data_IF_538568492013
#
_entry.id   IF_538568492013
#
_cell.length_a   1.000
_cell.length_b   1.000
_cell.length_c   1.000
_cell.angle_alpha   90.00
_cell.angle_beta   90.00
_cell.angle_gamma   90.00
#
_symmetry.space_group_name_H-M   'P 1'
#
loop_
_entity.id
_entity.type
_entity.pdbx_description
1 polymer ?
#
# COMPACT_ATOMS: atom_id res chain seq x y z
N UNK A 1 -39.72 -19.62 3.74
CA UNK A 1 -39.53 -18.13 3.51
C UNK A 1 -37.86 -18.29 3.32
N UNK A 2 -37.13 -17.71 2.43
CA UNK A 2 -35.79 -17.98 2.13
C UNK A 2 -35.40 -16.26 1.58
N UNK A 3 -34.15 -15.67 1.93
CA UNK A 3 -33.37 -14.94 1.52
C UNK A 3 -33.03 -15.05 0.16
N UNK A 4 -33.25 -14.31 -0.97
CA UNK A 4 -32.57 -14.56 -2.35
C UNK A 4 -32.16 -13.80 -2.68
N UNK A 5 -31.57 -12.41 -2.00
CA UNK A 5 -30.61 -11.12 -2.54
C UNK A 5 -30.35 -10.78 -1.15
N UNK A 6 -29.24 -10.07 -1.18
CA UNK A 6 -28.62 -8.97 -0.45
C UNK A 6 -28.02 -7.67 -1.43
N UNK A 7 -28.33 -6.84 -0.65
CA UNK A 7 -27.82 -5.21 -1.60
C UNK A 7 -27.46 -4.87 -0.64
N UNK A 8 -25.94 -3.60 -1.01
CA UNK A 8 -25.79 -2.72 0.27
C UNK A 8 -26.74 -1.24 -0.42
N UNK A 9 -27.41 -0.86 0.49
CA UNK A 9 -28.40 -0.12 0.86
C UNK A 9 -27.31 1.41 1.57
N UNK A 10 -27.24 2.69 0.72
CA UNK A 10 -26.09 3.26 1.35
C UNK A 10 -26.99 4.61 1.42
N UNK A 11 -26.96 5.43 2.48
CA UNK A 11 -27.12 6.84 2.34
C UNK A 11 -26.14 7.64 2.08
N UNK A 12 -27.36 8.92 1.38
CA UNK A 12 -26.22 9.80 0.47
C UNK A 12 -26.77 10.92 1.02
N UNK A 13 -25.66 12.06 0.91
CA UNK A 13 -26.07 13.95 1.23
C UNK A 13 -26.73 14.09 -0.23
N UNK A 14 -26.06 13.75 -1.44
CA UNK A 14 -26.24 14.06 -2.72
C UNK A 14 -26.33 12.59 -3.64
N UNK A 15 -27.81 11.98 -3.82
CA UNK A 15 -27.83 10.71 -4.71
C UNK A 15 -27.25 11.08 -6.01
N UNK A 16 -27.25 11.94 -6.45
CA UNK A 16 -26.90 12.73 -8.05
C UNK A 16 -25.97 12.50 -8.20
N UNK A 17 -24.87 12.67 -7.19
CA UNK A 17 -23.41 12.86 -7.12
C UNK A 17 -22.59 11.54 -7.27
N UNK A 18 -23.20 10.62 -6.10
CA UNK A 18 -23.21 9.66 -6.04
C UNK A 18 -23.30 9.11 -7.14
N UNK A 19 -24.06 8.42 -7.86
CA UNK A 19 -24.97 7.87 -9.10
C UNK A 19 -23.83 8.49 -10.22
N UNK A 20 -23.52 9.45 -10.11
CA UNK A 20 -22.98 9.90 -11.65
C UNK A 20 -21.28 9.61 -11.36
N UNK A 21 -21.08 9.27 -9.61
CA UNK A 21 -19.44 8.77 -9.67
C UNK A 21 -19.22 7.65 -10.16
N UNK A 22 -20.47 6.24 -9.37
CA UNK A 22 -20.35 4.67 -9.46
C UNK A 22 -20.48 4.61 -11.01
N UNK A 23 -21.39 5.50 -11.75
CA UNK A 23 -21.61 5.44 -13.30
C UNK A 23 -20.21 5.42 -14.41
N UNK A 24 -19.88 6.86 -13.94
CA UNK A 24 -18.30 7.60 -14.98
C UNK A 24 -17.25 6.33 -14.73
N UNK A 25 -17.14 5.97 -13.49
CA UNK A 25 -15.86 5.69 -12.96
C UNK A 25 -16.21 4.22 -13.00
N UNK A 26 -16.96 3.41 -12.51
CA UNK A 26 -17.17 2.21 -11.90
C UNK A 26 -18.09 1.46 -13.38
N UNK A 27 -18.56 2.13 -14.18
CA UNK A 27 -19.26 1.22 -15.15
C UNK A 27 -20.25 1.15 -15.08
N UNK A 28 -21.05 1.45 -13.47
CA UNK A 28 -22.43 1.34 -12.98
C UNK A 28 -23.88 1.63 -13.90
N UNK A 29 -24.99 1.20 -14.62
CA UNK A 29 -26.22 1.07 -14.70
C UNK A 29 -26.79 1.25 -13.88
N UNK A 30 -28.11 2.52 -14.20
CA UNK A 30 -29.12 2.75 -13.48
C UNK A 30 -30.32 1.82 -13.73
N UNK A 31 -30.84 1.02 -12.86
CA UNK A 31 -31.44 -0.32 -13.03
C UNK A 31 -33.17 0.69 -13.25
N UNK A 32 -33.13 1.23 -11.92
CA UNK A 32 -34.19 2.28 -11.25
C UNK A 32 -33.83 3.23 -10.46
N UNK A 33 -34.73 4.35 -10.56
CA UNK A 33 -34.61 5.82 -10.27
C UNK A 33 -36.29 6.31 -9.17
N UNK A 34 -35.95 6.68 -8.45
CA UNK A 34 -37.06 8.10 -8.00
C UNK A 34 -36.53 9.02 -7.91
N UNK A 35 -37.08 10.07 -8.05
CA UNK A 35 -36.88 11.53 -7.81
C UNK A 35 -38.13 12.38 -7.63
N UNK A 36 -37.89 13.14 -6.54
CA UNK A 36 -38.18 14.67 -6.26
C UNK A 36 -38.28 15.70 -7.28
N UNK A 37 -38.31 16.77 -6.45
CA UNK A 37 -38.40 18.33 -6.92
C UNK A 37 -36.64 18.73 -6.22
N UNK A 38 -35.71 17.71 -5.52
CA UNK A 38 -34.71 17.86 -5.43
C UNK A 38 -33.77 17.51 -6.09
N UNK A 39 -34.20 16.43 -6.60
CA UNK A 39 -33.64 15.65 -7.48
C UNK A 39 -34.06 13.91 -7.21
N UNK A 40 -32.78 12.93 -7.19
CA UNK A 40 -32.85 11.47 -6.97
C UNK A 40 -32.81 11.54 -5.75
N UNK A 41 -33.75 10.94 -5.15
CA UNK A 41 -34.12 10.31 -3.77
C UNK A 41 -33.83 9.44 -3.49
N UNK A 42 -33.66 8.38 -4.53
CA UNK A 42 -33.80 7.03 -4.37
C UNK A 42 -32.62 6.77 -5.73
N UNK A 43 -31.82 5.62 -5.89
CA UNK A 43 -31.38 4.77 -7.23
C UNK A 43 -31.22 3.59 -6.83
N UNK A 44 -31.48 2.51 -8.05
CA UNK A 44 -30.71 1.06 -7.83
C UNK A 44 -29.46 1.02 -8.81
N UNK A 45 -28.27 1.01 -8.85
CA UNK A 45 -27.59 0.29 -10.01
C UNK A 45 -26.88 -1.32 -9.84
N UNK A 46 -26.24 -0.85 -11.01
CA UNK A 46 -25.93 -2.26 -11.29
C UNK A 46 -24.27 -2.23 -12.40
N UNK A 47 -23.76 -2.94 -11.95
CA UNK A 47 -22.83 -3.60 -12.90
C UNK A 47 -22.48 -5.12 -12.92
N UNK A 48 -23.08 -5.86 -13.48
CA UNK A 48 -22.70 -7.10 -13.84
C UNK A 48 -23.61 -7.64 -12.88
N UNK A 49 -22.99 -8.27 -11.82
CA UNK A 49 -24.05 -9.18 -10.76
C UNK A 49 -23.52 -8.44 -9.48
N UNK A 50 -22.86 -7.27 -9.82
CA UNK A 50 -22.93 -6.26 -8.53
C UNK A 50 -23.88 -5.20 -8.51
N UNK A 51 -24.80 -5.31 -7.25
CA UNK A 51 -25.82 -4.17 -7.34
C UNK A 51 -25.61 -3.16 -6.03
N UNK A 52 -25.94 -2.07 -6.03
CA UNK A 52 -26.00 -0.97 -5.04
C UNK A 52 -27.16 -0.31 -4.88
N UNK A 53 -27.46 0.40 -3.77
CA UNK A 53 -28.68 1.22 -3.68
C UNK A 53 -28.57 2.37 -3.00
N UNK A 54 -28.88 3.27 -3.56
CA UNK A 54 -28.09 4.63 -2.63
C UNK A 54 -29.88 5.29 -2.54
N UNK A 55 -29.94 6.13 -1.46
CA UNK A 55 -31.13 7.08 -0.90
C UNK A 55 -30.47 8.32 -0.50
N UNK A 56 -31.38 8.97 -0.59
CA UNK A 56 -31.03 10.68 0.12
C UNK A 56 -31.44 10.32 1.90
N UNK A 57 -30.29 10.76 2.42
CA UNK A 57 -30.08 10.59 3.85
C UNK A 57 -31.04 11.81 4.51
N UNK A 58 -31.79 11.69 5.82
CA UNK A 58 -32.49 12.70 5.91
C UNK A 58 -32.00 13.73 6.42
N UNK A 59 -32.13 14.99 7.50
CA UNK A 59 -31.21 15.89 7.93
C UNK A 59 -30.54 15.70 9.36
N UNK A 60 -31.05 14.82 10.26
CA UNK A 60 -30.67 14.17 11.05
C UNK A 60 -29.28 13.34 10.80
N UNK A 61 -29.74 12.71 9.41
CA UNK A 61 -28.60 11.88 9.23
C UNK A 61 -27.17 12.53 8.39
N UNK A 62 -27.49 13.89 7.78
CA UNK A 62 -26.11 14.31 7.03
C UNK A 62 -25.40 14.53 8.25
N UNK A 63 -25.51 14.46 9.58
CA UNK A 63 -24.34 14.96 10.54
C UNK A 63 -23.17 13.53 10.65
N UNK A 64 -23.70 12.45 10.06
CA UNK A 64 -23.06 11.14 10.46
C UNK A 64 -22.13 10.84 9.51
N UNK A 65 -20.86 11.41 9.49
CA UNK A 65 -19.45 10.88 8.63
C UNK A 65 -19.61 9.73 7.95
N UNK A 66 -20.04 9.35 6.75
CA UNK A 66 -19.64 8.29 5.88
C UNK A 66 -18.94 6.98 6.17
N UNK A 67 -17.71 7.49 6.49
CA UNK A 67 -16.41 6.77 6.77
C UNK A 67 -16.52 5.44 7.98
N UNK A 68 -17.17 6.10 8.65
CA UNK A 68 -17.19 5.17 10.28
C UNK A 68 -18.54 4.23 9.73
N UNK A 69 -19.32 4.29 8.78
CA UNK A 69 -20.73 3.54 8.63
C UNK A 69 -20.67 1.78 7.99
N UNK A 70 -20.11 2.66 6.76
CA UNK A 70 -19.57 1.15 5.73
C UNK A 70 -18.24 1.37 4.76
N UNK A 71 -17.45 0.29 4.43
CA UNK A 71 -16.41 0.17 3.77
C UNK A 71 -17.12 -0.87 2.87
N UNK A 72 -16.63 -0.77 1.17
CA UNK A 72 -16.89 -1.41 -0.01
C UNK A 72 -15.43 -1.89 -0.38
N UNK A 73 -15.55 -3.33 -0.16
CA UNK A 73 -14.35 -3.96 -0.51
C UNK A 73 -14.24 -4.74 -1.80
N UNK A 74 -13.55 -4.58 -3.02
CA UNK A 74 -13.84 -4.96 -4.08
C UNK A 74 -12.50 -5.41 -4.37
N UNK A 75 -12.66 -6.85 -5.54
CA UNK A 75 -11.87 -7.42 -6.50
C UNK A 75 -11.79 -6.84 -7.40
N UNK A 76 -10.73 -6.89 -8.47
CA UNK A 76 -10.80 -6.28 -9.38
C UNK A 76 -9.45 -7.06 -10.41
N UNK A 77 -9.31 -7.22 -11.59
CA UNK A 77 -8.99 -7.75 -12.67
C UNK A 77 -7.54 -6.97 -12.78
N UNK A 78 -7.45 -6.17 -12.32
CA UNK A 78 -6.77 -5.14 -13.13
C UNK A 78 -6.24 -3.85 -11.91
N UNK A 79 -6.39 -3.79 -10.83
CA UNK A 79 -5.90 -3.08 -9.68
C UNK A 79 -5.15 -1.44 -10.24
N UNK A 80 -3.59 -2.06 -10.95
CA UNK A 80 -3.16 -0.78 -11.53
C UNK A 80 -3.88 0.21 -12.65
N UNK A 81 -4.85 -0.22 -13.11
CA UNK A 81 -5.21 0.47 -14.66
C UNK A 81 -6.56 0.67 -14.00
N UNK A 82 -6.69 0.31 -13.21
CA UNK A 82 -8.01 1.52 -12.24
C UNK A 82 -7.48 2.38 -11.41
N UNK A 83 -6.59 2.00 -10.72
CA UNK A 83 -5.92 3.37 -9.86
C UNK A 83 -5.34 4.27 -10.82
N UNK A 84 -4.90 4.20 -12.15
CA UNK A 84 -4.64 5.16 -12.89
C UNK A 84 -5.74 5.77 -14.00
N UNK A 85 -6.80 5.29 -13.80
CA UNK A 85 -8.05 5.69 -14.54
C UNK A 85 -8.51 6.59 -13.23
N UNK A 86 -8.47 6.22 -11.90
CA UNK A 86 -9.33 7.20 -10.33
C UNK A 86 -8.27 8.43 -11.27
N UNK A 87 -7.26 8.70 -10.88
CA UNK A 87 -6.15 9.86 -11.49
C UNK A 87 -6.41 10.93 -12.59
N UNK A 88 -6.47 9.84 -13.74
CA UNK A 88 -6.81 10.43 -15.06
C UNK A 88 -8.47 11.54 -14.91
N UNK A 89 -8.95 10.60 -13.85
CA UNK A 89 -10.24 11.63 -13.88
C UNK A 89 -10.24 12.69 -12.70
N UNK A 90 -8.81 12.97 -12.11
CA UNK A 90 -9.17 13.98 -10.97
C UNK A 90 -8.98 13.43 -9.53
N UNK A 91 -9.43 12.48 -9.20
CA UNK A 91 -9.18 11.78 -7.93
C UNK A 91 -8.05 11.62 -8.16
N UNK A 92 -7.34 11.53 -6.10
CA UNK A 92 -6.49 11.21 -5.59
C UNK A 92 -6.92 9.83 -4.40
N UNK A 93 -6.86 8.31 -5.24
CA UNK A 93 -6.73 7.66 -4.69
C UNK A 93 -5.28 7.49 -3.53
N UNK A 94 -4.98 6.92 -2.45
CA UNK A 94 -4.24 6.54 -1.42
C UNK A 94 -3.54 5.70 -2.39
N UNK A 95 -1.89 5.74 -2.15
CA UNK A 95 -0.92 4.82 -2.37
C UNK A 95 -1.16 3.67 -2.63
N UNK A 96 -0.92 3.15 -3.86
CA UNK A 96 -1.33 1.28 -3.74
C UNK A 96 0.26 0.64 -2.99
N UNK A 97 -0.16 -0.48 -2.19
CA UNK A 97 -0.09 -1.17 -0.91
C UNK A 97 0.44 -2.77 -0.99
N UNK A 98 0.74 -3.31 -0.45
CA UNK A 98 1.02 -4.74 -0.62
C UNK A 98 0.50 -4.84 0.98
N UNK A 99 -0.47 -6.30 0.62
CA UNK A 99 -1.32 -6.67 2.10
C UNK A 99 -0.72 -7.83 2.44
N UNK A 100 -0.71 -7.95 4.00
CA UNK A 100 -0.42 -9.57 4.67
C UNK A 100 -0.89 -10.64 4.28
N UNK A 101 -2.07 -10.58 3.29
CA UNK A 101 -3.38 -12.16 2.15
C UNK A 101 -2.09 -11.45 1.12
N UNK A 102 -1.02 -11.25 0.81
CA UNK A 102 -0.48 -10.94 -0.81
C UNK A 102 -1.51 -10.70 -1.93
N UNK A 103 -1.66 -9.37 -1.58
CA UNK A 103 -2.96 -8.62 -2.59
C UNK A 103 -2.27 -7.19 -2.57
N UNK A 104 -2.07 -6.90 -4.14
CA UNK A 104 -1.90 -5.42 -4.76
C UNK A 104 -3.51 -4.69 -4.23
N UNK A 105 -3.15 -3.46 -3.33
CA UNK A 105 -4.62 -2.95 -3.40
C UNK A 105 -4.00 -1.21 -2.76
N UNK A 106 -5.43 -0.15 -3.59
CA UNK A 106 -5.64 0.98 -2.84
C UNK A 106 -6.61 1.41 -1.96
N UNK A 107 -6.96 2.35 -1.43
CA UNK A 107 -8.43 2.73 -1.03
C UNK A 107 -8.30 4.42 -1.69
N UNK A 108 -9.80 4.71 -1.58
CA UNK A 108 -10.43 6.02 -1.66
C UNK A 108 -11.58 6.04 -0.87
N UNK A 109 -11.66 7.54 -1.15
CA UNK A 109 -13.21 7.93 -0.24
C UNK A 109 -13.66 8.17 -1.81
N UNK A 110 -15.27 7.75 -1.80
CA UNK A 110 -16.21 8.36 -2.74
C UNK A 110 -16.69 9.65 -2.12
N UNK A 111 -17.17 10.80 -3.31
CA UNK A 111 -17.84 11.72 -3.31
C UNK A 111 -18.63 11.91 -1.80
N UNK A 112 -19.45 11.14 -1.14
CA UNK A 112 -20.22 11.28 0.18
C UNK A 112 -18.98 10.74 1.13
N UNK A 113 -17.80 10.07 1.18
CA UNK A 113 -16.67 9.92 2.00
C UNK A 113 -16.96 8.72 2.71
N UNK A 114 -17.56 7.91 1.06
CA UNK A 114 -17.18 6.11 1.68
C UNK A 114 -16.42 5.80 1.31
N UNK A 115 -15.24 4.64 2.24
CA UNK A 115 -14.23 3.85 1.99
C UNK A 115 -14.39 2.89 0.82
N UNK A 116 -14.09 3.19 0.13
CA UNK A 116 -13.77 1.92 -1.49
C UNK A 116 -12.49 1.54 -1.39
N UNK A 117 -12.41 -0.14 -1.06
CA UNK A 117 -11.10 -0.83 -1.24
C UNK A 117 -10.78 -1.31 -2.57
N UNK A 118 -10.42 -1.38 -3.41
CA UNK A 118 -9.94 -2.33 -4.51
C UNK A 118 -8.41 -3.17 -4.26
N UNK A 119 -8.61 -4.53 -4.60
CA UNK A 119 -7.79 -5.18 -4.29
C UNK A 119 -7.66 -6.47 -5.22
N UNK A 120 -6.49 -6.75 -6.00
CA UNK A 120 -5.71 -7.93 -6.83
C UNK A 120 -5.57 -8.69 -6.07
N UNK A 121 -5.47 -9.87 -6.17
CA UNK A 121 -4.61 -11.36 -5.21
C UNK A 121 -2.76 -10.77 -6.25
N UNK A 122 -1.61 -11.26 -5.83
CA UNK A 122 -0.57 -11.29 -6.51
C UNK A 122 -0.56 -12.14 -7.58
N UNK A 123 -1.04 -13.05 -7.34
CA UNK A 123 -0.47 -14.51 -7.86
C UNK A 123 -1.35 -14.20 -9.43
N UNK A 124 -2.61 -13.25 -9.51
CA UNK A 124 -3.19 -13.18 -10.65
C UNK A 124 -2.38 -11.94 -11.41
N UNK A 125 -1.90 -11.18 -10.40
CA UNK A 125 -0.65 -10.00 -11.29
C UNK A 125 0.26 -10.50 -12.31
N UNK A 126 0.88 -9.95 -13.32
CA UNK A 126 2.09 -10.56 -14.24
C UNK A 126 2.65 -9.45 -14.08
N UNK A 127 3.84 -9.69 -12.72
CA UNK A 127 4.93 -8.60 -12.92
C UNK A 127 5.96 -8.47 -13.91
N UNK A 128 6.07 -7.74 -14.62
CA UNK A 128 7.47 -7.28 -15.37
C UNK A 128 8.53 -6.94 -14.90
N UNK A 129 9.67 -7.81 -15.01
CA UNK A 129 11.16 -7.13 -14.63
C UNK A 129 11.09 -5.72 -14.91
N UNK A 130 10.96 -5.04 -15.63
CA UNK A 130 10.98 -3.37 -15.90
C UNK A 130 10.51 -2.76 -15.17
N UNK A 131 9.08 -3.30 -14.86
CA UNK A 131 7.91 -2.31 -13.93
C UNK A 131 8.18 -2.84 -12.87
N UNK A 132 8.68 -4.26 -12.27
CA UNK A 132 9.41 -4.08 -10.77
C UNK A 132 10.61 -3.12 -10.34
N UNK A 133 11.54 -2.88 -11.31
CA UNK A 133 12.51 -2.05 -11.29
C UNK A 133 12.41 -0.52 -11.18
N UNK A 134 11.30 0.01 -11.93
CA UNK A 134 10.45 1.03 -12.08
C UNK A 134 9.48 1.41 -10.86
N UNK A 135 8.91 0.47 -10.47
CA UNK A 135 8.17 0.64 -9.05
C UNK A 135 9.08 1.06 -7.85
N UNK A 136 10.07 -0.12 -7.80
CA UNK A 136 11.66 -0.34 -6.27
C UNK A 136 12.61 1.50 -6.52
N UNK A 137 12.81 1.64 -7.99
CA UNK A 137 13.55 2.96 -8.22
C UNK A 137 12.92 4.39 -8.06
N UNK A 138 10.98 4.29 -8.41
CA UNK A 138 10.17 5.51 -7.91
C UNK A 138 10.51 5.75 -6.36
N UNK A 139 10.34 4.18 -5.66
CA UNK A 139 9.69 4.91 -4.55
C UNK A 139 11.68 4.77 -3.39
N UNK A 140 12.58 4.12 -4.07
CA UNK A 140 13.98 4.36 -4.04
C UNK A 140 14.36 6.10 -3.71
N UNK A 141 14.09 6.56 -4.76
CA UNK A 141 14.27 7.74 -5.62
C UNK A 141 13.62 8.88 -4.13
N UNK A 142 12.25 8.51 -3.98
CA UNK A 142 11.40 9.69 -2.77
C UNK A 142 11.75 9.47 -2.00
N UNK A 143 12.19 8.36 -1.17
CA UNK A 143 13.12 8.35 -0.17
C UNK A 143 14.16 8.94 -0.28
N UNK A 144 14.91 8.95 -1.07
CA UNK A 144 16.33 9.62 -1.26
C UNK A 144 16.43 11.29 -1.07
N UNK A 145 14.97 11.96 -1.76
CA UNK A 145 15.04 13.01 -2.16
C UNK A 145 14.65 13.81 -0.55
N UNK A 146 13.64 12.97 0.00
CA UNK A 146 13.32 13.15 2.01
C UNK A 146 14.28 13.39 2.53
N UNK A 147 15.35 12.27 2.39
CA UNK A 147 16.59 12.19 3.31
C UNK A 147 17.65 13.08 2.89
N UNK A 148 17.41 13.58 1.52
CA UNK A 148 18.56 14.80 1.03
C UNK A 148 17.60 16.19 1.39
N UNK A 149 16.61 15.93 1.78
CA UNK A 149 16.06 17.71 2.37
C UNK A 149 15.96 18.32 3.42
N UNK A 150 16.30 16.83 4.44
CA UNK A 150 16.36 17.33 5.96
C UNK A 150 17.47 17.82 6.51
N UNK A 151 18.16 18.20 7.43
CA UNK A 151 19.13 18.66 8.72
C UNK A 151 19.59 17.47 8.78
N UNK A 152 20.43 17.28 9.13
CA UNK A 152 20.70 16.07 10.29
C UNK A 152 20.67 16.05 11.41
N UNK A 153 20.50 16.67 12.13
CA UNK A 153 19.15 16.98 13.27
C UNK A 153 17.58 16.40 13.33
N UNK A 154 17.27 16.51 12.19
CA UNK A 154 16.17 15.77 12.41
C UNK A 154 16.07 14.30 11.59
N UNK A 155 17.07 14.02 10.60
CA UNK A 155 17.64 12.93 10.32
C UNK A 155 17.75 11.78 11.75
N UNK A 156 18.48 11.76 12.36
CA UNK A 156 18.64 11.26 14.02
C UNK A 156 17.96 11.70 15.05
N UNK A 157 16.67 12.71 15.30
CA UNK A 157 15.74 12.85 15.81
C UNK A 157 15.40 12.02 16.14
N UNK A 158 14.68 11.15 17.59
CA UNK A 158 13.45 10.29 17.42
C UNK A 158 12.28 10.59 17.65
N UNK A 159 11.35 9.84 17.38
CA UNK A 159 10.16 10.11 17.47
C UNK A 159 9.22 9.12 16.40
N UNK A 160 9.71 8.76 14.79
CA UNK A 160 9.46 9.26 13.65
C UNK A 160 8.32 7.85 13.71
N UNK A 161 8.67 6.74 14.71
CA UNK A 161 7.87 5.60 14.83
C UNK A 161 8.60 5.02 16.02
N UNK A 162 7.62 5.35 17.18
CA UNK A 162 7.82 5.24 18.75
C UNK A 162 9.14 5.77 18.58
N UNK A 163 10.42 4.82 18.91
CA UNK A 163 11.37 5.71 19.41
C UNK A 163 12.66 5.85 18.61
N UNK A 164 12.03 5.39 16.92
CA UNK A 164 12.69 5.61 15.73
C UNK A 164 13.09 6.59 15.36
N UNK A 165 14.15 7.11 14.75
CA UNK A 165 14.28 8.75 14.22
C UNK A 165 14.75 8.23 12.94
N UNK A 166 14.36 8.90 11.87
CA UNK A 166 14.98 8.30 10.22
C UNK A 166 15.91 7.74 9.88
N UNK A 167 17.16 7.49 10.54
CA UNK A 167 18.32 7.30 10.64
C UNK A 167 18.06 5.94 10.62
N UNK A 168 17.59 4.97 11.73
CA UNK A 168 17.34 3.83 12.65
C UNK A 168 15.97 3.07 11.85
N UNK A 169 15.23 4.00 10.40
CA UNK A 169 14.49 3.82 10.05
C UNK A 169 15.32 2.71 8.55
N UNK A 170 16.09 3.64 8.36
CA UNK A 170 17.06 3.62 7.25
C UNK A 170 17.89 2.22 7.50
N UNK A 171 18.10 1.89 8.26
CA UNK A 171 18.96 1.01 9.08
C UNK A 171 18.21 -0.19 9.29
N UNK A 172 16.60 -0.32 9.66
CA UNK A 172 15.97 -1.42 9.19
C UNK A 172 16.03 -1.78 7.84
N UNK A 173 15.54 -1.04 7.29
CA UNK A 173 15.50 -1.05 5.83
C UNK A 173 16.38 -1.62 5.09
N UNK A 174 17.80 -0.90 5.29
CA UNK A 174 19.12 -1.89 4.74
C UNK A 174 19.23 -2.98 5.16
N UNK A 175 18.68 -3.50 6.77
CA UNK A 175 18.41 -5.06 7.12
C UNK A 175 18.14 -5.98 6.59
N UNK A 176 16.49 -5.60 6.30
CA UNK A 176 15.46 -5.81 5.43
C UNK A 176 15.73 -6.30 3.68
N UNK A 177 16.69 -5.58 3.18
CA UNK A 177 17.57 -5.95 1.95
C UNK A 177 18.29 -6.75 2.13
N UNK A 178 19.42 -6.88 3.12
CA UNK A 178 20.07 -8.00 3.66
C UNK A 178 19.97 -9.32 4.06
N UNK A 179 18.79 -9.32 4.34
CA UNK A 179 18.28 -10.79 4.22
C UNK A 179 17.34 -11.14 3.35
N UNK A 180 16.86 -10.50 2.16
CA UNK A 180 16.48 -10.42 0.95
C UNK A 180 17.48 -10.98 0.24
N UNK A 181 18.77 -10.41 0.44
CA UNK A 181 19.83 -10.77 -0.79
C UNK A 181 19.91 -12.16 -0.37
N UNK A 182 20.58 -12.49 1.01
CA UNK A 182 20.98 -13.74 1.53
C UNK A 182 19.74 -14.77 1.12
N UNK A 183 18.24 -14.73 1.22
CA UNK A 183 18.01 -15.56 0.84
C UNK A 183 18.10 -15.99 -0.54
N UNK A 184 17.79 -15.21 -1.54
CA UNK A 184 17.74 -15.12 -3.35
C UNK A 184 19.47 -15.97 -2.90
N UNK A 185 20.50 -15.51 -2.76
CA UNK A 185 21.90 -15.70 -2.62
C UNK A 185 21.93 -17.83 -2.42
N UNK A 186 21.33 -18.08 -0.92
CA UNK A 186 21.22 -19.23 -0.72
C UNK A 186 19.98 -19.97 -1.91
N UNK A 187 19.41 -19.68 -2.33
CA UNK A 187 18.24 -19.98 -2.54
C UNK A 187 18.84 -20.63 -4.45
N UNK A 188 19.68 -19.42 -5.27
CA UNK A 188 20.57 -19.59 -6.40
C UNK A 188 21.74 -20.62 -6.71
N UNK A 189 22.20 -20.94 -4.96
CA UNK A 189 23.08 -22.12 -4.61
C UNK A 189 22.57 -23.48 -4.20
N UNK A 190 20.90 -23.48 -4.68
CA UNK A 190 20.17 -24.90 -4.62
C UNK A 190 20.20 -24.97 -2.74
N UNK A 191 20.41 -23.85 -2.21
CA UNK A 191 20.21 -24.11 -0.54
C UNK A 191 18.65 -23.79 -0.03
N UNK A 192 18.42 -23.98 1.34
CA UNK A 192 16.88 -23.49 1.35
C UNK A 192 17.37 -22.22 2.74
N UNK A 193 16.76 -21.53 2.27
CA UNK A 193 17.82 -20.31 3.42
C UNK A 193 16.14 -20.23 4.68
N UNK A 194 16.75 -20.35 5.71
CA UNK A 194 16.38 -20.07 7.28
C UNK A 194 15.53 -19.00 7.18
N UNK A 195 14.62 -18.36 7.05
CA UNK A 195 13.49 -16.73 6.73
C UNK A 195 12.65 -16.67 8.12
N UNK A 196 12.74 -15.28 8.78
CA UNK A 196 13.65 -14.30 8.54
C UNK A 196 15.03 -14.31 8.64
N UNK A 197 15.41 -14.63 9.94
CA UNK A 197 16.81 -15.16 9.60
C UNK A 197 17.48 -16.30 10.57
N UNK A 198 18.39 -17.39 10.36
CA UNK A 198 19.11 -18.12 11.63
C UNK A 198 18.58 -17.36 13.11
N UNK A 199 17.78 -18.49 14.13
CA UNK A 199 17.52 -18.02 15.07
C UNK A 199 15.96 -17.38 15.43
N UNK A 200 15.21 -16.98 14.34
CA UNK A 200 14.14 -16.40 14.42
C UNK A 200 12.83 -16.72 13.47
N UNK A 201 11.76 -16.46 13.92
CA UNK A 201 11.02 -17.12 13.39
C UNK A 201 9.83 -15.79 13.10
N UNK A 202 8.71 -16.59 12.00
CA UNK A 202 8.06 -14.95 11.87
C UNK A 202 7.08 -13.87 12.55
N UNK A 203 6.91 -15.73 13.89
CA UNK A 203 6.04 -14.77 15.01
C UNK A 203 6.60 -13.99 16.33
N UNK A 204 8.27 -14.01 15.95
CA UNK A 204 8.88 -13.50 16.57
C UNK A 204 9.88 -11.63 15.67
N UNK A 205 8.97 -11.69 14.97
CA UNK A 205 8.88 -10.18 13.84
C UNK A 205 9.75 -8.99 14.76
N UNK A 206 9.00 -9.00 15.53
CA UNK A 206 9.25 -7.77 16.48
C UNK A 206 10.47 -7.70 17.37
N UNK A 207 10.70 -8.85 17.96
CA UNK A 207 11.94 -9.05 18.58
C UNK A 207 13.40 -8.72 17.79
N UNK A 208 13.06 -9.31 16.43
CA UNK A 208 14.22 -9.13 15.23
C UNK A 208 14.39 -7.47 14.97
N UNK A 209 13.32 -7.45 15.09
CA UNK A 209 13.70 -5.81 14.29
C UNK A 209 13.96 -4.47 15.66
N UNK A 210 13.61 -4.98 16.70
CA UNK A 210 14.15 -4.51 17.94
C UNK A 210 15.69 -5.03 18.39
N UNK A 211 16.09 -6.21 17.86
CA UNK A 211 17.52 -6.70 17.95
C UNK A 211 18.61 -5.79 17.03
N UNK A 212 17.97 -5.66 15.51
CA UNK A 212 18.12 -4.69 14.04
C UNK A 212 18.97 -3.71 14.85
N UNK A 213 17.25 -2.60 15.75
CA UNK A 213 17.70 -1.49 15.88
C UNK A 213 18.66 -1.29 17.05
N UNK A 214 19.21 -2.20 18.04
CA UNK A 214 19.85 -2.20 18.79
C UNK A 214 21.44 -2.08 18.41
N UNK A 215 21.31 -3.43 17.46
CA UNK A 215 23.06 -3.12 16.51
C UNK A 215 23.25 -2.08 15.66
N UNK A 216 22.17 -1.14 15.49
CA UNK A 216 22.23 -0.28 14.47
C UNK A 216 22.52 1.47 15.14
N UNK A 217 21.89 1.16 16.29
CA UNK A 217 21.24 2.40 16.63
C UNK A 217 22.62 3.53 17.45
N UNK A 218 23.96 3.30 17.75
CA UNK A 218 24.68 3.79 18.08
C UNK A 218 26.28 3.78 16.35
N UNK A 219 25.36 3.05 14.97
CA UNK A 219 26.29 3.12 13.92
C UNK A 219 25.70 4.82 13.58
N UNK A 220 26.83 5.11 12.86
CA UNK A 220 27.17 6.23 12.15
C UNK A 220 25.94 6.71 11.10
N UNK A 221 25.68 7.57 10.54
CA UNK A 221 24.11 7.58 9.82
C UNK A 221 24.36 7.83 7.88
N UNK A 222 26.58 8.31 8.26
CA UNK A 222 26.54 8.00 6.42
C UNK A 222 27.11 6.46 6.60
N UNK A 223 27.41 5.73 7.52
CA UNK A 223 27.47 4.06 6.87
C UNK A 223 26.36 3.75 6.99
N UNK A 224 25.12 4.01 7.95
CA UNK A 224 23.72 3.47 7.50
C UNK A 224 23.57 3.73 5.68
N UNK A 225 23.59 4.96 5.49
CA UNK A 225 23.03 5.54 3.89
C UNK A 225 24.53 4.90 2.93
N UNK A 226 25.55 4.53 3.21
CA UNK A 226 26.08 3.93 2.13
C UNK A 226 25.99 2.34 2.13
N UNK A 227 25.51 1.69 3.40
CA UNK A 227 25.23 0.59 3.32
C UNK A 227 23.52 0.19 2.23
N UNK A 228 22.36 1.33 3.03
CA UNK A 228 21.82 1.37 2.49
C UNK A 228 22.02 1.07 0.59
N UNK A 229 22.39 2.38 0.32
CA UNK A 229 22.45 2.33 -1.45
C UNK A 229 23.58 0.93 -1.74
N UNK A 230 24.22 -0.07 -1.02
CA UNK A 230 24.89 -0.71 -1.08
C UNK A 230 24.03 -1.90 -1.59
N UNK A 231 23.17 -2.06 -0.56
CA UNK A 231 21.59 -2.92 -0.04
C UNK A 231 20.66 -2.98 -1.55
N UNK A 232 20.40 -1.47 -1.78
CA UNK A 232 19.50 -1.20 -3.09
C UNK A 232 19.90 -1.58 -4.32
N UNK A 233 21.33 -1.55 -4.68
CA UNK A 233 21.84 -2.14 -5.79
C UNK A 233 22.29 -3.36 -5.90
N UNK A 234 22.93 -4.45 -4.41
CA UNK A 234 22.50 -5.58 -4.84
C UNK A 234 20.89 -6.13 -5.27
N UNK A 235 20.16 -5.92 -4.86
CA UNK A 235 19.17 -6.30 -4.60
C UNK A 235 18.71 -6.07 -6.40
N UNK A 236 18.75 -4.46 -6.94
CA UNK A 236 18.73 -4.45 -8.54
C UNK A 236 19.49 -5.73 -9.29
N UNK A 237 20.91 -6.18 -8.88
CA UNK A 237 21.43 -6.95 -9.39
C UNK A 237 21.02 -8.02 -9.66
N UNK A 238 20.85 -8.92 -8.10
CA UNK A 238 19.71 -9.92 -8.77
C UNK A 238 18.36 -9.91 -9.16
N UNK A 239 17.67 -9.03 -9.05
CA UNK A 239 16.30 -8.81 -9.88
C UNK A 239 16.87 -8.89 -11.52
N UNK A 240 18.00 -8.38 -12.12
CA UNK A 240 18.10 -8.64 -13.05
C UNK A 240 18.53 -9.59 -13.58
N UNK A 241 18.87 -10.86 -13.02
CA UNK A 241 19.22 -11.90 -13.49
C UNK A 241 18.12 -12.64 -13.46
N UNK A 242 16.68 -12.78 -13.01
CA UNK A 242 15.30 -13.63 -13.32
C UNK A 242 14.84 -13.27 -14.46
N UNK A 243 14.25 -13.77 -15.02
CA UNK A 243 13.39 -13.72 -16.38
C UNK A 243 11.86 -12.93 -15.43
N UNK A 244 10.78 -12.46 -16.26
CA UNK A 244 9.77 -12.16 -15.87
C UNK A 244 8.86 -13.71 -15.38
N UNK A 245 9.13 -14.49 -16.19
CA UNK A 245 8.67 -16.11 -15.75
C UNK A 245 8.80 -16.50 -13.77
N UNK A 246 10.29 -16.33 -13.90
CA UNK A 246 10.86 -15.93 -12.68
C UNK A 246 9.80 -15.47 -11.87
N UNK A 247 10.25 -14.58 -11.79
CA UNK A 247 9.64 -13.63 -10.86
C UNK A 247 8.19 -13.76 -10.43
N UNK A 248 7.39 -14.72 -11.54
CA UNK A 248 5.74 -14.22 -11.57
C UNK A 248 5.39 -16.25 -11.09
N UNK A 249 6.58 -16.84 -10.98
CA UNK A 249 6.84 -18.26 -10.58
C UNK A 249 6.33 -18.65 -8.99
N UNK A 250 5.27 -18.93 -8.46
CA UNK A 250 4.57 -19.79 -7.49
C UNK A 250 5.61 -20.64 -6.67
N UNK A 251 6.77 -21.28 -7.91
CA UNK A 251 6.93 -22.55 -6.49
C UNK A 251 8.87 -22.11 -7.28
N UNK A 252 8.89 -21.11 -7.36
CA UNK A 252 10.64 -21.10 -7.87
C UNK A 252 11.64 -21.39 -6.30
N UNK A 253 10.94 -20.22 -5.19
CA UNK A 253 11.17 -20.78 -4.31
C UNK A 253 10.30 -21.37 -2.48
N UNK A 254 10.67 -22.48 -1.94
CA UNK A 254 9.89 -22.92 -1.02
C UNK A 254 9.38 -21.40 0.13
N UNK A 255 10.26 -21.16 0.03
CA UNK A 255 10.15 -19.75 1.06
C UNK A 255 9.46 -19.21 0.83
N UNK A 256 8.71 -18.55 -0.24
CA UNK A 256 7.87 -17.52 -0.69
C UNK A 256 6.41 -18.10 -0.45
N UNK A 257 6.37 -19.28 0.36
CA UNK A 257 5.11 -19.67 0.57
C UNK A 257 3.92 -20.14 -0.68
N UNK A 258 4.09 -20.35 -1.32
CA UNK A 258 3.51 -20.41 -2.74
C UNK A 258 2.97 -19.12 -3.25
N UNK A 259 3.59 -17.80 -3.19
CA UNK A 259 3.64 -16.38 -3.85
C UNK A 259 4.88 -16.31 -4.84
N UNK A 260 4.67 -15.37 -5.48
CA UNK A 260 5.12 -14.90 -6.78
C UNK A 260 6.53 -14.52 -6.01
N UNK A 261 7.63 -14.82 -6.80
CA UNK A 261 9.10 -14.02 -5.91
C UNK A 261 9.60 -12.60 -6.01
N UNK A 262 8.19 -11.60 -7.54
CA UNK A 262 8.27 -10.42 -7.13
C UNK A 262 7.25 -9.88 -5.21
N UNK A 263 6.66 -10.59 -5.16
CA UNK A 263 5.85 -10.19 -3.82
C UNK A 263 6.99 -10.22 -2.61
N UNK A 264 7.52 -11.01 -2.10
CA UNK A 264 8.54 -11.11 -1.22
C UNK A 264 9.53 -9.57 -1.46
N UNK A 265 10.15 -9.46 -2.91
CA UNK A 265 11.01 -8.39 -3.50
C UNK A 265 10.58 -7.27 -3.02
N UNK A 266 8.92 -7.04 -3.29
CA UNK A 266 8.08 -5.98 -2.88
C UNK A 266 7.94 -5.55 -1.58
N UNK A 267 7.86 -6.71 -0.76
CA UNK A 267 7.63 -6.45 0.37
C UNK A 267 8.71 -6.19 1.46
N UNK A 268 10.39 -5.87 0.69
CA UNK A 268 11.10 -6.16 1.11
C UNK A 268 12.07 -4.21 0.72
N UNK A 269 11.44 -4.21 -0.49
CA UNK A 269 11.57 -3.25 -1.21
C UNK A 269 10.49 -1.51 -1.66
N UNK A 270 10.33 -1.49 -2.87
CA UNK A 270 9.08 -0.56 -2.99
C UNK A 270 8.01 -0.20 -2.04
N UNK A 271 7.05 -1.62 -1.58
CA UNK A 271 6.09 -1.58 -0.66
C UNK A 271 6.66 -0.97 0.82
N UNK A 272 8.10 -1.55 1.70
CA UNK A 272 8.68 -1.06 2.69
C UNK A 272 8.73 0.27 2.45
N UNK A 273 9.37 0.67 1.47
CA UNK A 273 10.00 2.50 1.41
C UNK A 273 8.94 3.32 1.34
N UNK A 274 7.72 2.98 0.67
CA UNK A 274 6.20 3.24 0.57
C UNK A 274 6.12 3.53 2.33
N UNK A 275 5.96 2.83 2.76
CA UNK A 275 5.22 2.23 4.52
C UNK A 275 5.96 3.55 5.21
N UNK A 276 7.15 3.20 5.49
CA UNK A 276 8.03 4.33 6.10
C UNK A 276 8.06 5.48 5.63
N UNK A 277 8.19 5.77 4.19
CA UNK A 277 8.22 7.25 3.63
C UNK A 277 7.01 8.24 4.06
N UNK A 278 5.15 6.91 4.07
CA UNK A 278 4.32 7.63 4.81
C UNK A 278 4.26 8.05 6.61
N UNK A 279 5.13 7.24 7.12
CA UNK A 279 5.68 7.84 8.73
C UNK A 279 6.12 9.23 8.41
N UNK A 280 7.63 9.13 7.47
CA UNK A 280 8.44 10.01 7.54
C UNK A 280 8.00 10.99 7.34
N UNK A 281 7.23 11.16 6.60
CA UNK A 281 6.23 12.54 5.68
C UNK A 281 5.51 13.04 6.91
N UNK A 282 4.35 12.15 7.45
CA UNK A 282 3.66 12.48 8.67
C UNK A 282 4.28 13.10 9.35
N UNK A 283 5.68 12.59 10.24
CA UNK A 283 6.98 13.41 11.50
C UNK A 283 7.07 14.24 11.20
N UNK A 284 7.44 14.49 9.84
CA UNK A 284 8.25 16.09 9.11
C UNK A 284 7.34 17.09 9.16
N UNK A 285 6.20 16.72 8.53
CA UNK A 285 4.40 17.85 8.57
C UNK A 285 4.25 18.34 10.06
N UNK A 286 4.83 17.39 10.81
CA UNK A 286 4.31 17.94 12.39
C UNK A 286 5.47 18.61 12.68
N UNK A 287 6.90 18.69 12.18
CA UNK A 287 7.90 18.96 13.03
C UNK A 287 8.23 20.45 12.31
N UNK A 288 7.80 20.38 10.81
CA UNK A 288 7.57 21.93 10.65
C UNK A 288 6.41 22.84 11.34
N UNK A 289 5.50 22.10 11.54
CA UNK A 289 4.03 23.03 12.11
C UNK A 289 4.86 23.52 13.34
N UNK A 290 5.52 22.24 13.88
CA UNK A 290 5.91 22.73 15.28
C UNK A 290 6.97 23.79 15.67
N UNK A 291 7.97 24.03 14.62
CA UNK A 291 9.22 25.17 14.09
C UNK A 291 8.23 26.28 13.91
N UNK A 292 7.06 26.23 13.10
CA UNK A 292 6.83 27.49 12.85
C UNK A 292 5.98 28.05 14.31
N UNK A 293 4.80 27.57 14.33
CA UNK A 293 4.41 27.58 15.82
C UNK A 293 4.66 27.50 16.87
N UNK A 294 5.49 27.71 17.55
CA UNK A 294 6.47 27.19 18.89
C UNK A 294 5.35 27.92 19.86
N UNK A 295 4.51 26.53 20.77
CA UNK A 295 3.68 26.77 21.62
C UNK A 295 4.44 27.66 22.71
#
# INVERSE_FOLDING_TARGET
>A
MGINKMVANIGVANVDTAVEFYRSLLGFDIVRKFSDHEGIDWAHLKYQNIELTFFRKSDREKTIEASNVLTLFMNCDNVEALYNHFILHGYQPEDMYLTFYHSLEFKIKDPEGYMLFFSQNCKEINMTKKLLLEKIKAKYNELQEVIRSLPLVMIQKPGVQGEWSIKDIIAHLTAWNKRLICWIQLSNQGEIPQTPEPGYTWDKIHQLNHDTFMKFKDVEFNKILDDFEESYFQVLTYINTYQDDDLNNCELYSWTNGQPLWVDIGFNTFDHYRSHLVAIKKWVGIEKDLNINPK
#
